data_IF_622035593106
#
_entry.id   IF_622035593106
#
_cell.length_a   1.000
_cell.length_b   1.000
_cell.length_c   1.000
_cell.angle_alpha   90.00
_cell.angle_beta   90.00
_cell.angle_gamma   90.00
#
_symmetry.space_group_name_H-M   'P 1'
#
loop_
_entity.id
_entity.type
_entity.pdbx_description
1 polymer ?
#
# COMPACT_ATOMS: atom_id res chain seq x y z
N UNK A 1 -22.79 7.30 -20.70
CA UNK A 1 -22.86 5.97 -20.03
C UNK A 1 -21.25 5.80 -19.73
N UNK A 2 -20.68 5.66 -18.32
CA UNK A 2 -19.22 5.63 -18.25
C UNK A 2 -18.99 4.25 -18.06
N UNK A 3 -17.88 3.81 -18.85
CA UNK A 3 -17.52 2.21 -19.02
C UNK A 3 -16.18 2.46 -18.05
N UNK A 4 -15.82 1.60 -16.72
CA UNK A 4 -15.10 1.14 -16.58
C UNK A 4 -13.73 -0.18 -17.06
N UNK A 5 -13.36 -0.08 -17.74
CA UNK A 5 -12.30 -1.39 -18.70
C UNK A 5 -11.32 -2.14 -17.86
N UNK A 6 -10.77 -3.18 -18.31
CA UNK A 6 -9.57 -3.77 -17.33
C UNK A 6 -8.35 -3.23 -18.04
N UNK A 7 -7.87 -2.93 -18.03
CA UNK A 7 -6.10 -2.60 -18.83
C UNK A 7 -5.86 -3.17 -19.51
N UNK A 8 -5.36 -3.68 -20.92
CA UNK A 8 -4.60 -4.78 -21.42
C UNK A 8 -4.14 -3.91 -22.37
N UNK A 9 -2.16 -4.66 -22.68
CA UNK A 9 -1.98 -4.30 -23.16
C UNK A 9 -0.86 -5.95 -24.63
N UNK A 10 -1.15 -5.16 -25.41
CA UNK A 10 -0.99 -6.33 -26.42
C UNK A 10 -2.26 -7.47 -25.99
N UNK A 11 -3.72 -7.14 -25.98
CA UNK A 11 -4.48 -8.27 -25.48
C UNK A 11 -4.12 -8.89 -24.14
N UNK A 12 -2.73 -8.49 -23.60
CA UNK A 12 -3.17 -9.23 -22.23
C UNK A 12 -3.33 -7.71 -20.83
N UNK A 13 -4.22 -8.82 -20.08
CA UNK A 13 -4.60 -8.13 -18.96
C UNK A 13 -3.24 -7.82 -17.52
N UNK A 14 -3.05 -6.75 -17.34
CA UNK A 14 -2.23 -6.64 -16.69
C UNK A 14 -2.36 -5.61 -15.25
N UNK A 15 -2.19 -5.57 -14.06
CA UNK A 15 -2.15 -4.78 -13.12
C UNK A 15 -0.75 -3.72 -13.38
N UNK A 16 -0.84 -2.55 -13.72
CA UNK A 16 -0.02 -1.06 -13.66
C UNK A 16 1.08 -1.11 -12.64
N UNK A 17 2.06 -1.29 -12.53
CA UNK A 17 3.01 -0.49 -11.35
C UNK A 17 2.61 0.12 -11.06
N UNK A 18 2.52 1.39 -11.36
CA UNK A 18 1.63 2.94 -10.64
C UNK A 18 0.76 2.22 -10.02
N UNK A 19 -0.36 1.65 -10.26
CA UNK A 19 -1.82 1.20 -9.84
C UNK A 19 -1.31 0.69 -8.28
N UNK A 20 -0.54 -0.45 -8.32
CA UNK A 20 0.58 -1.28 -7.53
C UNK A 20 0.69 -0.74 -6.48
N UNK A 21 1.82 -0.04 -6.96
CA UNK A 21 2.44 0.85 -5.79
C UNK A 21 1.56 2.35 -5.36
N UNK A 22 1.20 2.50 -6.53
CA UNK A 22 -0.26 3.26 -5.40
C UNK A 22 -0.93 3.22 -4.02
N UNK A 23 -1.29 1.78 -4.45
CA UNK A 23 -2.36 1.14 -3.57
C UNK A 23 -1.33 0.59 -2.31
N UNK A 24 -0.18 0.51 -2.33
CA UNK A 24 0.75 0.03 -1.64
C UNK A 24 0.97 0.99 -0.51
N UNK A 25 1.39 2.35 -1.78
CA UNK A 25 1.90 3.32 -0.38
C UNK A 25 0.76 3.83 0.09
N UNK A 26 -0.23 3.65 -0.40
CA UNK A 26 -1.72 4.14 0.37
C UNK A 26 -2.14 3.67 1.78
N UNK A 27 -1.39 2.39 1.95
CA UNK A 27 -1.86 1.65 2.66
C UNK A 27 -0.61 1.33 4.00
N UNK A 28 0.24 1.82 3.04
CA UNK A 28 1.77 2.42 4.11
C UNK A 28 1.64 3.69 4.92
N UNK A 29 0.65 4.75 4.41
CA UNK A 29 0.48 5.74 4.72
C UNK A 29 -0.22 5.98 5.67
N UNK A 30 -1.20 4.55 5.20
CA UNK A 30 -2.42 4.57 6.88
C UNK A 30 -1.99 3.78 8.17
N UNK A 31 -0.91 3.32 7.96
CA UNK A 31 -0.23 2.79 8.91
C UNK A 31 0.54 3.85 9.75
N UNK A 32 1.70 4.40 8.63
CA UNK A 32 2.57 5.33 9.48
C UNK A 32 1.46 6.39 10.31
N UNK A 33 0.44 6.78 9.38
CA UNK A 33 -0.18 7.80 9.95
C UNK A 33 -1.16 7.69 11.40
N UNK A 34 -1.53 6.13 11.23
CA UNK A 34 -2.22 5.84 12.70
C UNK A 34 -0.90 5.54 13.98
N UNK A 35 0.19 4.82 13.78
CA UNK A 35 1.13 4.80 14.88
C UNK A 35 1.78 6.52 15.03
N UNK A 36 1.65 6.78 14.25
CA UNK A 36 1.56 8.74 14.19
C UNK A 36 0.86 9.08 15.24
N UNK A 37 -0.49 8.73 15.33
CA UNK A 37 -1.58 9.74 15.59
C UNK A 37 -1.14 9.71 17.05
N UNK A 38 -0.89 9.79 18.07
CA UNK A 38 -1.19 10.21 19.77
C UNK A 38 0.18 11.35 19.26
N UNK A 39 1.14 11.50 18.64
CA UNK A 39 1.48 12.73 18.45
C UNK A 39 1.24 13.98 17.63
N UNK A 40 0.13 13.59 16.84
CA UNK A 40 -0.86 14.55 16.07
C UNK A 40 -2.16 15.19 17.06
N UNK A 41 -2.76 14.37 17.98
CA UNK A 41 -3.64 15.07 18.79
C UNK A 41 -3.21 16.03 19.70
N UNK A 42 -1.62 15.98 19.93
CA UNK A 42 -1.37 16.78 21.30
C UNK A 42 -1.27 18.31 20.53
N UNK A 43 -0.86 18.47 19.11
CA UNK A 43 -0.45 19.59 18.33
C UNK A 43 -2.24 19.87 18.22
N UNK A 44 -3.08 19.46 17.47
CA UNK A 44 -4.36 19.59 17.18
C UNK A 44 -5.27 20.64 17.83
N UNK A 45 -4.93 20.35 19.40
CA UNK A 45 -5.22 21.87 20.75
C UNK A 45 -5.03 22.78 19.94
N UNK A 46 -4.05 23.33 19.29
CA UNK A 46 -3.78 24.53 19.04
C UNK A 46 -3.91 25.60 17.91
N UNK A 47 -5.07 25.23 17.39
CA UNK A 47 -5.81 25.79 16.37
C UNK A 47 -5.67 26.32 14.84
N UNK A 48 -4.66 25.87 14.72
CA UNK A 48 -3.98 26.75 13.40
C UNK A 48 -3.32 25.70 12.16
N UNK A 49 -4.31 25.78 11.33
CA UNK A 49 -4.81 24.84 10.27
C UNK A 49 -3.39 24.73 9.29
N UNK A 50 -2.66 25.72 9.10
CA UNK A 50 -2.07 26.36 8.72
C UNK A 50 -0.42 25.35 9.12
N UNK A 51 -0.38 25.60 10.47
CA UNK A 51 0.79 24.83 11.29
C UNK A 51 0.62 23.45 10.99
N UNK A 52 -0.57 23.30 11.27
CA UNK A 52 -1.51 21.42 10.86
C UNK A 52 -0.83 20.78 9.91
N UNK A 53 -1.12 21.51 8.86
CA UNK A 53 -0.43 21.38 7.10
C UNK A 53 0.94 21.19 6.77
N UNK A 54 1.76 22.54 7.65
CA UNK A 54 3.10 22.22 7.20
C UNK A 54 3.68 20.80 8.05
N UNK A 55 3.12 20.93 9.37
CA UNK A 55 3.64 19.56 10.61
C UNK A 55 3.11 18.36 10.05
N UNK A 56 2.14 18.20 8.55
CA UNK A 56 1.48 16.89 8.59
C UNK A 56 2.96 16.56 7.20
N UNK A 57 3.28 17.79 6.49
CA UNK A 57 4.57 17.32 5.67
C UNK A 57 5.55 16.87 6.01
N UNK A 58 5.95 17.58 7.30
CA UNK A 58 6.96 17.06 8.11
C UNK A 58 6.94 15.39 8.59
N UNK A 59 5.73 15.13 9.27
CA UNK A 59 5.40 13.71 9.80
C UNK A 59 5.74 13.11 8.68
N UNK A 60 4.85 12.88 7.81
CA UNK A 60 5.42 12.30 6.51
C UNK A 60 6.71 12.66 5.90
N UNK A 61 8.33 13.13 6.40
CA UNK A 61 8.97 13.03 6.01
C UNK A 61 9.69 11.76 5.79
N UNK A 62 9.71 11.10 6.80
CA UNK A 62 10.43 9.76 7.05
C UNK A 62 9.63 8.69 6.01
N UNK A 63 8.17 8.65 5.92
CA UNK A 63 7.46 8.29 4.29
C UNK A 63 7.94 8.50 3.26
N UNK A 64 8.17 9.65 2.84
CA UNK A 64 8.84 9.98 1.66
C UNK A 64 10.01 9.20 1.50
N UNK A 65 10.80 9.24 2.54
CA UNK A 65 12.28 8.00 2.29
C UNK A 65 11.91 6.68 0.94
N UNK A 66 10.86 5.88 2.00
CA UNK A 66 10.45 5.12 1.23
C UNK A 66 9.71 4.97 0.14
N UNK A 67 8.88 6.13 -0.58
CA UNK A 67 8.12 5.98 -1.34
C UNK A 67 8.38 7.18 -2.13
N UNK A 68 9.45 7.97 -1.99
CA UNK A 68 9.86 8.98 -2.75
C UNK A 68 9.09 10.17 -2.86
N UNK A 69 9.61 11.23 -3.32
CA UNK A 69 9.26 12.50 -3.25
C UNK A 69 9.91 13.38 -4.54
N UNK A 70 9.18 14.73 -4.10
CA UNK A 70 10.74 15.46 -5.69
C UNK A 70 11.71 15.81 -4.97
N UNK A 71 12.82 15.34 -6.47
CA UNK A 71 13.75 15.35 -6.11
C UNK A 71 14.60 14.22 -5.68
N UNK A 72 13.89 12.91 -4.57
CA UNK A 72 14.19 11.72 -3.94
C UNK A 72 13.58 10.72 -5.25
N UNK A 73 14.09 9.96 -5.54
CA UNK A 73 13.86 8.53 -6.13
C UNK A 73 13.44 7.91 -5.17
N UNK A 74 12.67 6.95 -5.19
CA UNK A 74 12.14 5.71 -4.26
C UNK A 74 12.86 4.75 -3.90
N UNK A 75 13.27 3.79 -2.90
CA UNK A 75 14.19 2.77 -3.01
C UNK A 75 13.12 1.84 -3.45
N UNK A 76 11.92 1.83 -2.85
CA UNK A 76 10.65 0.48 -3.80
C UNK A 76 10.44 1.05 -4.98
N UNK A 77 11.00 -0.13 -6.40
CA UNK A 77 10.48 0.12 -7.49
C UNK A 77 9.20 -1.67 -7.39
N UNK A 78 8.31 -1.15 -8.28
CA UNK A 78 6.98 -1.84 -8.50
C UNK A 78 7.60 -2.52 -10.19
N UNK A 79 7.02 -3.99 -10.27
CA UNK A 79 6.96 -4.00 -11.74
C UNK A 79 5.63 -4.48 -12.64
N UNK A 80 5.02 -4.47 -13.44
CA UNK A 80 4.03 -4.63 -13.88
C UNK A 80 3.21 -5.97 -13.04
N UNK A 81 2.34 -6.48 -12.91
CA UNK A 81 1.74 -7.80 -12.30
C UNK A 81 1.10 -8.05 -13.40
N UNK A 82 1.20 -9.24 -14.05
CA UNK A 82 0.88 -10.27 -14.96
C UNK A 82 -0.05 -11.35 -14.48
N UNK A 83 -1.60 -11.33 -15.46
CA UNK A 83 -2.11 -12.16 -15.68
C UNK A 83 -1.53 -13.63 -15.49
N UNK A 84 -1.74 -14.24 -14.67
CA UNK A 84 -1.25 -15.79 -14.42
C UNK A 84 -1.89 -17.29 -15.28
N UNK A 85 -3.41 -16.69 -15.11
CA UNK A 85 -4.38 -17.88 -15.61
C UNK A 85 -5.71 -16.91 -16.28
N UNK A 86 -5.94 -17.49 -17.42
CA UNK A 86 -7.26 -16.64 -18.09
C UNK A 86 -8.04 -16.70 -16.91
N UNK A 87 -8.78 -15.29 -16.64
CA UNK A 87 -9.76 -15.16 -15.88
C UNK A 87 -10.96 -14.63 -16.37
N UNK A 88 -12.41 -15.30 -15.41
CA UNK A 88 -13.28 -14.87 -16.44
C UNK A 88 -13.83 -13.70 -16.15
N UNK A 89 -14.09 -12.96 -17.49
CA UNK A 89 -14.92 -11.09 -17.10
C UNK A 89 -16.05 -11.53 -17.14
N UNK A 90 -16.56 -10.47 -15.96
CA UNK A 90 -18.12 -10.32 -15.94
C UNK A 90 -18.33 -8.61 -15.44
N UNK A 91 -19.39 -8.61 -16.79
CA UNK A 91 -20.07 -7.51 -16.77
C UNK A 91 -21.06 -7.19 -15.61
N UNK A 92 -20.90 -5.92 -15.17
CA UNK A 92 -22.08 -5.86 -13.83
C UNK A 92 -22.56 -4.19 -14.18
N UNK A 93 -23.68 -4.40 -13.88
CA UNK A 93 -24.48 -2.67 -13.68
C UNK A 93 -24.89 -2.59 -12.78
N UNK A 94 -24.74 -1.06 -12.24
CA UNK A 94 -24.80 -0.86 -11.09
C UNK A 94 -25.72 0.64 -11.28
N UNK A 95 -26.67 0.58 -10.23
CA UNK A 95 -27.51 2.13 -10.65
C UNK A 95 -27.43 2.99 -9.09
N UNK A 96 -27.15 3.92 -8.96
CA UNK A 96 -27.24 4.93 -8.31
C UNK A 96 -28.72 4.61 -7.51
N UNK A 97 -28.83 4.93 -6.06
CA UNK A 97 -30.04 5.07 -5.26
C UNK A 97 -29.68 6.24 -4.81
N UNK A 98 -31.32 7.01 -4.82
CA UNK A 98 -31.46 8.33 -3.48
C UNK A 98 -31.98 7.54 -2.34
N UNK A 99 -30.76 8.40 -1.27
CA UNK A 99 -31.11 8.32 -0.06
C UNK A 99 -32.01 8.26 0.84
N UNK A 100 -32.94 9.53 -0.32
CA UNK A 100 -34.18 9.93 0.35
C UNK A 100 -35.65 9.11 0.02
N UNK A 101 -35.42 8.53 -1.31
CA UNK A 101 -36.26 8.24 -1.81
C UNK A 101 -36.70 6.61 -1.65
N UNK A 102 -35.47 6.15 -1.62
CA UNK A 102 -34.96 4.57 -1.81
C UNK A 102 -34.83 4.42 -3.54
N UNK A 103 -35.51 4.80 -4.30
CA UNK A 103 -35.61 4.78 -5.87
C UNK A 103 -33.95 5.27 -6.04
N UNK A 104 -34.52 4.72 -7.83
CA UNK A 104 -32.73 5.05 -8.74
C UNK A 104 -33.30 6.74 -8.68
N UNK A 105 -31.97 7.40 -8.38
CA UNK A 105 -31.36 8.59 -8.91
C UNK A 105 -31.14 9.20 -9.74
N UNK A 106 -31.92 8.94 -10.96
CA UNK A 106 -32.01 9.31 -12.56
C UNK A 106 -31.74 8.61 -12.93
N UNK A 107 -30.74 8.66 -14.35
CA UNK A 107 -30.47 8.04 -15.16
C UNK A 107 -29.25 7.49 -14.97
N UNK A 108 -28.37 7.27 -13.49
CA UNK A 108 -27.44 6.87 -13.29
C UNK A 108 -27.31 5.62 -13.08
N UNK A 109 -27.18 5.02 -14.48
CA UNK A 109 -26.47 3.25 -14.27
C UNK A 109 -25.04 3.64 -15.46
N UNK A 110 -24.48 2.68 -14.84
CA UNK A 110 -23.22 2.73 -15.20
C UNK A 110 -22.90 0.96 -15.64
N UNK A 111 -21.90 0.33 -16.47
CA UNK A 111 -21.36 -0.74 -16.31
C UNK A 111 -19.90 -0.73 -16.09
N UNK A 112 -19.32 -2.38 -15.36
CA UNK A 112 -18.52 -2.20 -15.30
C UNK A 112 -17.68 -3.32 -15.30
N UNK A 113 -16.67 -4.02 -16.12
CA UNK A 113 -16.78 -5.11 -16.59
C UNK A 113 -15.27 -5.40 -15.07
N UNK A 114 -15.49 -6.47 -14.56
CA UNK A 114 -14.36 -7.14 -13.74
C UNK A 114 -14.34 -8.44 -14.07
N UNK A 115 -12.57 -8.42 -13.93
CA UNK A 115 -12.37 -10.43 -13.85
C UNK A 115 -12.71 -10.87 -12.36
N UNK A 116 -13.09 -12.25 -12.45
CA UNK A 116 -13.57 -13.21 -11.33
C UNK A 116 -12.05 -13.71 -10.71
N UNK A 117 -12.03 -13.49 -9.38
CA UNK A 117 -10.59 -13.96 -8.58
C UNK A 117 -9.74 -14.37 -9.60
N UNK A 118 -9.14 -12.77 -10.37
CA UNK A 118 -8.04 -13.01 -11.17
C UNK A 118 -6.68 -13.28 -10.39
N UNK A 119 -5.71 -14.31 -11.06
CA UNK A 119 -4.32 -14.30 -10.45
C UNK A 119 -3.32 -13.87 -10.71
N UNK A 120 -2.70 -12.60 -10.57
CA UNK A 120 -1.56 -11.26 -10.88
C UNK A 120 -0.30 -11.87 -10.03
N UNK A 121 0.76 -11.85 -11.22
CA UNK A 121 2.40 -11.95 -10.17
C UNK A 121 3.09 -11.15 -11.00
N UNK A 122 3.83 -10.29 -9.82
CA UNK A 122 4.62 -9.10 -9.95
C UNK A 122 5.55 -8.82 -8.96
N UNK A 123 7.23 -8.58 -9.50
CA UNK A 123 8.13 -8.11 -8.24
C UNK A 123 7.92 -7.02 -7.40
N UNK A 124 7.92 -6.54 -6.33
CA UNK A 124 8.43 -5.40 -5.08
C UNK A 124 10.10 -5.26 -4.91
N UNK A 125 11.02 -4.40 -5.64
CA UNK A 125 12.41 -4.61 -5.27
C UNK A 125 12.83 -3.47 -4.52
N UNK A 126 13.70 -3.96 -3.34
CA UNK A 126 13.86 -2.69 -2.43
C UNK A 126 15.27 -2.84 -2.52
N UNK A 127 15.78 -1.14 -3.00
CA UNK A 127 17.22 -0.76 -3.52
C UNK A 127 17.85 -0.72 -2.16
N UNK A 128 18.50 -1.16 -1.75
CA UNK A 128 19.08 -0.96 -0.33
C UNK A 128 20.12 -0.18 -0.45
N UNK A 129 21.01 0.32 -1.26
CA UNK A 129 21.83 1.40 -1.55
C UNK A 129 21.25 2.92 -1.70
N UNK A 130 20.05 3.06 -2.44
CA UNK A 130 19.02 4.09 -1.92
C UNK A 130 18.64 3.90 -0.48
N UNK A 131 18.09 3.01 0.14
CA UNK A 131 17.87 3.27 1.76
C UNK A 131 19.40 3.72 2.52
N UNK A 132 20.08 3.10 2.53
CA UNK A 132 21.56 4.07 2.72
C UNK A 132 21.76 5.12 2.69
N UNK A 133 21.88 5.63 1.38
CA UNK A 133 21.68 6.94 0.94
C UNK A 133 20.89 7.88 1.43
N UNK A 134 19.68 7.57 2.16
CA UNK A 134 19.02 8.05 2.70
C UNK A 134 19.00 8.05 4.31
N UNK A 135 20.01 7.62 4.76
CA UNK A 135 19.85 7.56 6.08
C UNK A 135 18.77 7.34 6.63
N UNK A 136 17.69 6.05 6.10
CA UNK A 136 16.72 5.55 6.43
C UNK A 136 16.94 4.25 7.55
N UNK A 137 16.66 4.60 8.69
CA UNK A 137 17.01 3.89 9.83
C UNK A 137 16.03 2.50 9.37
N UNK A 138 16.23 1.38 10.38
CA UNK A 138 15.58 0.17 9.95
C UNK A 138 14.01 -0.14 10.19
N UNK A 139 13.35 1.17 10.77
CA UNK A 139 11.57 1.51 10.89
C UNK A 139 11.36 1.22 9.75
N UNK A 140 12.15 1.43 8.07
CA UNK A 140 11.45 1.17 6.84
C UNK A 140 10.73 -0.12 6.55
N UNK A 141 11.89 -1.36 7.18
CA UNK A 141 11.72 -2.33 7.12
C UNK A 141 10.09 -3.38 7.88
N UNK A 142 10.18 -2.69 9.44
CA UNK A 142 8.94 -2.22 9.98
C UNK A 142 7.69 -2.09 8.93
N UNK A 143 7.48 -0.88 8.44
CA UNK A 143 6.51 -0.68 8.17
C UNK A 143 6.03 -1.10 6.71
N UNK A 144 7.36 -1.73 5.62
CA UNK A 144 7.60 -2.31 4.86
C UNK A 144 6.80 -4.16 5.02
N UNK A 145 7.22 -4.32 6.39
CA UNK A 145 6.45 -6.22 6.52
C UNK A 145 4.85 -5.07 7.01
N UNK A 146 4.52 -4.53 7.63
CA UNK A 146 3.24 -4.09 8.25
C UNK A 146 2.45 -4.04 6.73
N UNK A 147 2.57 -3.43 6.37
CA UNK A 147 2.26 -2.92 4.74
C UNK A 147 2.12 -4.39 3.93
N UNK A 148 3.05 -5.28 3.84
CA UNK A 148 2.82 -6.51 3.39
C UNK A 148 2.14 -7.50 3.96
N UNK A 149 2.30 -7.17 5.58
CA UNK A 149 1.25 -8.25 6.09
C UNK A 149 -0.49 -8.07 5.92
N UNK A 150 -0.96 -6.53 5.63
CA UNK A 150 -2.11 -5.87 5.65
C UNK A 150 -2.75 -7.09 4.32
N UNK A 151 -1.88 -6.78 3.14
CA UNK A 151 -2.25 -7.25 1.98
C UNK A 151 -2.02 -8.78 2.09
N UNK A 152 -1.27 -9.41 2.90
CA UNK A 152 -1.28 -11.15 3.61
C UNK A 152 -3.07 -11.37 3.57
N UNK A 153 -3.49 -10.46 4.40
CA UNK A 153 -4.34 -10.76 5.69
C UNK A 153 -5.79 -10.49 5.19
N UNK A 154 -5.82 -9.71 3.69
CA UNK A 154 -6.86 -9.29 2.99
C UNK A 154 -7.65 -8.06 3.03
N UNK A 155 -6.98 -7.48 3.61
CA UNK A 155 -6.96 -5.60 4.33
C UNK A 155 -6.71 -4.88 3.32
N UNK A 156 -6.17 -5.52 1.78
CA UNK A 156 -5.42 -4.36 0.77
C UNK A 156 -6.54 -4.42 -0.19
N UNK A 157 -6.33 -3.39 -1.11
CA UNK A 157 -7.33 -3.22 -2.16
C UNK A 157 -6.53 -2.71 -3.30
N UNK A 158 -6.71 -3.25 -4.73
CA UNK A 158 -6.46 -2.56 -5.61
C UNK A 158 -7.28 -2.57 -6.94
N UNK A 159 -7.61 -1.24 -7.52
CA UNK A 159 -8.42 -0.81 -8.93
C UNK A 159 -9.73 0.02 -8.23
N UNK A 160 -10.69 -0.07 -9.17
CA UNK A 160 -11.89 0.46 -8.80
C UNK A 160 -12.55 -0.66 -7.99
N UNK A 161 -13.61 0.47 -7.20
CA UNK A 161 -15.00 -0.14 -6.86
C UNK A 161 -15.05 -0.36 -5.53
N UNK A 162 -13.66 -0.33 -4.55
CA UNK A 162 -13.34 -0.55 -2.83
C UNK A 162 -14.90 -0.76 -2.37
N UNK A 163 -15.32 0.02 -2.50
CA UNK A 163 -17.30 0.96 -1.57
C UNK A 163 -18.03 -0.46 -2.36
N UNK A 164 -17.53 -1.24 -3.53
CA UNK A 164 -18.58 -2.05 -3.99
C UNK A 164 -18.10 -3.63 -3.86
N UNK A 165 -17.65 -3.63 -3.12
CA UNK A 165 -16.81 -5.17 -2.92
C UNK A 165 -15.85 -5.46 -3.99
N UNK A 166 -15.20 -4.25 -4.92
CA UNK A 166 -14.22 -5.07 -6.00
C UNK A 166 -12.69 -4.57 -5.08
N UNK A 167 -11.82 -5.36 -5.78
CA UNK A 167 -10.56 -5.24 -5.69
C UNK A 167 -9.82 -5.85 -4.32
N UNK A 168 -10.72 -6.73 -3.74
CA UNK A 168 -10.20 -7.26 -2.40
C UNK A 168 -9.18 -7.94 -2.95
N UNK A 169 -7.96 -8.40 -2.28
CA UNK A 169 -6.88 -8.74 -2.50
C UNK A 169 -6.45 -10.02 -1.45
N UNK A 170 -6.34 -11.25 -1.77
CA UNK A 170 -5.88 -12.56 -1.29
C UNK A 170 -4.08 -12.61 -1.82
N UNK A 171 -3.04 -12.57 -0.96
CA UNK A 171 -1.95 -12.24 -1.98
C UNK A 171 -0.82 -13.93 -0.99
N UNK A 172 -0.05 -14.01 -1.98
CA UNK A 172 1.25 -14.37 -1.03
C UNK A 172 2.34 -13.99 -1.38
N UNK A 173 3.22 -13.76 -0.58
CA UNK A 173 4.40 -13.33 -0.38
C UNK A 173 5.74 -14.08 -0.19
N UNK A 174 6.69 -14.18 -1.60
CA UNK A 174 7.78 -14.25 -1.25
C UNK A 174 9.25 -13.45 -0.87
N UNK A 175 9.87 -13.55 -0.11
CA UNK A 175 11.30 -12.95 0.10
C UNK A 175 12.47 -13.83 -0.53
N UNK A 176 12.89 -12.62 -1.74
CA UNK A 176 14.25 -13.15 -1.96
C UNK A 176 15.28 -12.18 -1.79
N UNK A 177 16.30 -12.99 -1.37
CA UNK A 177 17.82 -11.83 -0.99
C UNK A 177 18.48 -12.42 0.39
N UNK A 178 19.51 -12.46 0.48
CA UNK A 178 20.57 -12.39 1.40
C UNK A 178 21.19 -11.82 2.58
N UNK A 179 20.21 -10.74 2.70
CA UNK A 179 20.97 -9.47 3.37
C UNK A 179 19.58 -10.07 4.75
N UNK A 180 20.71 -9.59 5.93
CA UNK A 180 19.64 -10.42 7.25
C UNK A 180 18.08 -9.63 7.41
N UNK A 181 17.85 -8.41 6.64
CA UNK A 181 16.58 -7.79 6.88
C UNK A 181 15.69 -8.66 5.76
N UNK A 182 15.90 -9.49 4.96
CA UNK A 182 15.74 -10.21 3.52
C UNK A 182 15.11 -11.61 4.92
N UNK A 183 16.16 -11.95 5.80
CA UNK A 183 15.64 -13.07 6.59
C UNK A 183 14.69 -13.13 7.88
N UNK A 184 14.69 -11.65 8.37
CA UNK A 184 13.81 -11.50 9.24
C UNK A 184 12.14 -11.04 9.02
N UNK A 185 12.44 -10.35 7.77
CA UNK A 185 11.18 -10.26 6.92
C UNK A 185 10.46 -11.51 6.73
N UNK A 186 11.16 -12.29 5.94
CA UNK A 186 10.64 -13.87 5.70
C UNK A 186 10.19 -14.29 7.15
N UNK A 187 10.75 -14.58 8.12
CA UNK A 187 10.41 -14.80 9.17
C UNK A 187 8.58 -13.81 9.71
N UNK A 188 9.08 -12.91 9.66
CA UNK A 188 7.53 -12.17 9.72
C UNK A 188 6.53 -12.27 9.26
N UNK A 189 6.64 -12.63 7.71
CA UNK A 189 5.53 -12.95 6.74
C UNK A 189 5.70 -14.36 6.79
N UNK A 190 5.81 -15.03 7.62
CA UNK A 190 5.56 -16.95 7.70
C UNK A 190 5.88 -17.31 6.62
N UNK A 191 7.02 -16.74 5.79
CA UNK A 191 7.75 -17.49 4.37
C UNK A 191 8.74 -18.75 4.75
N UNK A 192 9.05 -18.99 4.05
CA UNK A 192 10.06 -20.47 4.03
C UNK A 192 11.44 -19.66 4.31
N UNK A 193 12.27 -20.34 5.14
CA UNK A 193 13.55 -20.22 5.63
C UNK A 193 13.88 -18.47 6.55
N UNK A 194 12.30 -18.37 6.53
CA UNK A 194 12.26 -16.98 7.81
C UNK A 194 13.00 -17.24 9.51
N UNK A 195 13.74 -16.56 10.16
CA UNK A 195 14.05 -16.14 11.46
C UNK A 195 13.42 -15.39 11.82
N UNK A 196 12.82 -15.53 13.04
CA UNK A 196 12.16 -14.26 13.75
C UNK A 196 13.10 -14.10 14.62
N UNK A 197 13.51 -12.89 14.55
CA UNK A 197 15.27 -12.80 15.57
C UNK A 197 14.25 -11.46 16.54
N UNK A 198 14.21 -11.73 17.81
CA UNK A 198 13.42 -10.90 18.28
C UNK A 198 14.07 -9.88 18.82
N UNK A 199 15.57 -9.65 18.87
CA UNK A 199 16.39 -8.32 19.11
C UNK A 199 16.45 -7.75 17.77
N UNK A 200 16.59 -8.28 16.90
CA UNK A 200 16.21 -7.48 15.46
C UNK A 200 15.07 -6.80 15.32
N UNK A 201 14.12 -7.53 15.61
CA UNK A 201 12.82 -7.03 15.75
C UNK A 201 12.45 -5.86 16.62
N UNK A 202 13.01 -6.00 17.45
CA UNK A 202 13.16 -4.74 19.38
C UNK A 202 13.76 -3.53 18.29
N UNK A 203 14.75 -3.70 17.77
CA UNK A 203 15.50 -2.67 16.72
C UNK A 203 14.60 -2.26 15.86
N UNK A 204 14.04 -2.61 15.36
CA UNK A 204 13.16 -2.06 14.19
C UNK A 204 11.86 -1.35 14.78
N UNK A 205 11.24 -1.76 15.46
CA UNK A 205 10.35 -1.43 16.87
C UNK A 205 11.15 0.33 17.44
N UNK A 206 12.22 0.36 17.79
CA UNK A 206 12.48 1.60 18.20
C UNK A 206 12.81 2.26 17.69
N UNK A 207 13.39 1.76 16.33
CA UNK A 207 13.79 2.95 15.33
C UNK A 207 12.58 3.62 14.69
N UNK A 208 11.63 3.19 14.87
CA UNK A 208 10.11 2.96 14.39
C UNK A 208 9.57 4.15 14.77
N UNK A 209 9.96 3.67 16.56
CA UNK A 209 9.32 4.70 17.17
C UNK A 209 10.11 6.37 17.86
N UNK A 210 11.90 5.95 17.11
CA UNK A 210 12.97 7.49 17.35
C UNK A 210 11.87 8.22 16.02
N UNK A 211 11.59 7.62 14.83
CA UNK A 211 11.71 8.28 13.81
C UNK A 211 10.05 8.86 13.50
N UNK A 212 8.74 8.31 14.66
CA UNK A 212 8.05 9.03 14.67
C UNK A 212 7.92 10.12 16.00
N UNK A 213 8.88 9.70 16.92
CA UNK A 213 9.21 10.88 17.88
C UNK A 213 10.03 12.24 17.14
N UNK A 214 10.91 12.02 16.46
CA UNK A 214 11.77 12.94 15.74
C UNK A 214 10.70 13.95 14.67
N UNK A 215 9.68 13.23 14.21
CA UNK A 215 8.78 14.09 13.72
C UNK A 215 7.51 15.01 14.19
N UNK A 216 7.38 14.77 15.87
CA UNK A 216 6.75 15.55 16.63
C UNK A 216 7.13 16.52 17.36
#
# INVERSE_FOLDING_TARGET
MGHCTIRKEDGAVYLPAESVRGAFRAQARRIWQTLAWDNHHQNAKTGNQNAARKDDQKKLAGFFKLFGATGWRAPIEVEDFRLVEAAEERPQEFVAIDRFTGGVAGPKKFKAVALWKPKFVGDFTVRTDRLGAANAGSWVWLLLAFTLRDWLEGDGSIGFGRSKNYGGLEAKVEVFGTTPEAAVLRGILGSDGGVLNGAELVGWVRSLESAIGEVA
#
